data_IF_664350552165
#
_entry.id   IF_664350552165
#
_cell.length_a   1.000
_cell.length_b   1.000
_cell.length_c   1.000
_cell.angle_alpha   90.00
_cell.angle_beta   90.00
_cell.angle_gamma   90.00
#
_symmetry.space_group_name_H-M   'P 1'
#
loop_
_entity.id
_entity.type
_entity.pdbx_description
1 polymer ?
#
# COMPACT_ATOMS: atom_id res chain seq x y z
N UNK A 1 9.63 10.06 5.89
CA UNK A 1 9.87 10.64 5.29
C UNK A 1 9.11 10.66 4.36
N UNK A 2 9.45 9.74 3.40
CA UNK A 2 8.33 9.67 2.39
C UNK A 2 6.52 9.76 2.23
N UNK A 3 6.14 9.23 2.97
CA UNK A 3 5.14 9.31 4.00
C UNK A 3 4.33 10.68 3.83
N UNK A 4 5.25 11.08 5.12
CA UNK A 4 4.80 12.59 5.39
C UNK A 4 4.85 13.45 4.30
N UNK A 5 6.17 13.03 3.04
CA UNK A 5 5.90 14.27 1.98
C UNK A 5 4.52 14.08 1.07
N UNK A 6 4.02 12.98 1.30
CA UNK A 6 2.10 12.28 0.97
C UNK A 6 1.47 12.59 1.51
N UNK A 7 1.71 13.35 2.48
CA UNK A 7 0.20 13.25 3.78
C UNK A 7 -0.28 11.92 3.88
N UNK A 8 0.94 11.14 4.37
CA UNK A 8 0.41 9.78 4.67
C UNK A 8 -0.22 9.24 4.33
N UNK A 9 -0.28 9.20 2.47
CA UNK A 9 -0.99 8.18 1.68
C UNK A 9 0.00 6.89 1.27
N UNK A 10 0.77 7.04 1.26
CA UNK A 10 2.00 5.71 1.22
C UNK A 10 1.51 4.56 2.54
N UNK A 11 1.35 4.70 3.34
CA UNK A 11 0.73 4.06 4.38
C UNK A 11 -0.36 3.46 4.62
N UNK A 12 -1.31 4.36 4.11
CA UNK A 12 -3.01 4.20 3.77
C UNK A 12 -3.17 3.56 2.36
N UNK A 13 -2.54 3.22 1.49
CA UNK A 13 -2.55 2.98 0.10
C UNK A 13 -1.97 1.67 0.70
N UNK A 14 -0.73 1.47 1.31
CA UNK A 14 -0.59 0.19 1.44
C UNK A 14 -1.27 -0.75 2.58
N UNK A 15 -1.74 -0.21 3.57
CA UNK A 15 -2.69 -0.78 4.33
C UNK A 15 -3.90 -1.28 3.95
N UNK A 16 -4.39 -0.56 2.92
CA UNK A 16 -5.64 -0.80 1.89
C UNK A 16 -5.34 -1.65 0.69
N UNK A 17 -4.08 -1.91 0.52
CA UNK A 17 -3.25 -3.10 -0.67
C UNK A 17 -3.61 -4.48 0.51
N UNK A 18 -2.50 -4.59 1.33
CA UNK A 18 -2.57 -5.48 2.25
C UNK A 18 -4.07 -6.22 2.93
N UNK A 19 -4.98 -5.38 3.05
CA UNK A 19 -6.73 -5.88 3.26
C UNK A 19 -6.80 -6.18 2.23
N UNK A 20 -6.87 -6.04 0.95
CA UNK A 20 -7.97 -6.21 -0.12
C UNK A 20 -6.85 -7.16 -1.11
N UNK A 21 -5.91 -8.48 -0.79
CA UNK A 21 -4.95 -9.21 -1.86
C UNK A 21 -5.53 -9.55 -2.89
N UNK A 22 -5.06 -9.51 -4.22
CA UNK A 22 -5.55 -9.26 -5.56
C UNK A 22 -6.75 -9.06 -6.00
N UNK A 23 -7.27 -7.44 -5.17
CA UNK A 23 -8.27 -6.64 -5.55
C UNK A 23 -7.79 -5.26 -5.63
N UNK A 24 -7.06 -5.01 -6.78
CA UNK A 24 -6.78 -3.59 -6.58
C UNK A 24 -7.59 -2.57 -6.71
N UNK A 25 -9.07 -2.50 -7.23
CA UNK A 25 -10.09 -2.07 -7.37
C UNK A 25 -10.54 -1.82 -5.87
N UNK A 26 -11.19 -2.91 -5.05
CA UNK A 26 -11.30 -2.53 -3.95
C UNK A 26 -10.24 -1.85 -2.82
N UNK A 27 -9.14 -1.89 -3.24
CA UNK A 27 -8.09 -1.80 -2.01
C UNK A 27 -8.17 -0.04 -2.79
N UNK A 28 -8.29 0.60 -3.55
CA UNK A 28 -8.12 1.68 -4.02
C UNK A 28 -9.25 2.89 -3.78
N UNK A 29 -10.53 2.04 -3.59
CA UNK A 29 -11.64 2.42 -2.59
C UNK A 29 -11.80 2.40 -1.65
N UNK A 30 -11.10 1.59 -1.19
CA UNK A 30 -10.81 1.36 0.27
C UNK A 30 -9.83 2.20 1.09
N UNK A 31 -8.76 2.84 -0.55
CA UNK A 31 -8.23 3.89 0.47
C UNK A 31 -8.80 5.45 0.16
N UNK A 32 -9.90 5.97 0.11
CA UNK A 32 -10.19 6.94 -0.01
C UNK A 32 -9.44 8.12 -0.77
N UNK A 33 -8.50 7.34 -1.77
CA UNK A 33 -8.26 8.03 -2.56
C UNK A 33 -8.29 8.49 -4.23
N UNK A 34 -8.32 9.10 -5.07
CA UNK A 34 -8.93 9.22 -6.65
C UNK A 34 -7.92 7.78 -6.95
N UNK A 35 -8.38 6.79 -7.96
CA UNK A 35 -7.98 5.78 -8.53
C UNK A 35 -6.67 6.29 -8.78
N UNK A 36 -6.82 7.00 -10.03
CA UNK A 36 -5.20 7.59 -10.43
C UNK A 36 -3.93 7.99 -9.42
N UNK A 37 -4.56 9.16 -8.17
CA UNK A 37 -3.31 9.39 -6.45
C UNK A 37 -3.23 7.66 -6.37
N UNK A 38 -3.91 7.06 -6.05
CA UNK A 38 -3.74 5.68 -5.66
C UNK A 38 -2.81 4.51 -6.49
N UNK A 39 -3.02 4.77 -7.94
CA UNK A 39 -2.19 3.97 -8.35
C UNK A 39 -0.42 4.55 -8.30
N UNK A 40 -0.67 6.01 -8.48
CA UNK A 40 0.53 6.60 -8.71
C UNK A 40 1.36 6.20 -7.03
N UNK A 41 0.44 6.28 -5.89
CA UNK A 41 1.08 6.03 -4.91
C UNK A 41 1.42 3.99 -4.30
N UNK A 42 0.78 3.85 -5.15
CA UNK A 42 1.23 2.36 -5.49
C UNK A 42 2.49 1.72 -5.92
N UNK A 43 2.40 2.36 -6.94
CA UNK A 43 4.07 2.62 -8.02
C UNK A 43 4.94 3.04 -7.03
N UNK A 44 4.80 4.17 -6.69
CA UNK A 44 5.80 4.87 -5.79
C UNK A 44 6.48 3.88 -4.62
N UNK A 45 5.29 3.49 -4.02
CA UNK A 45 5.35 2.33 -2.72
C UNK A 45 6.31 0.81 -3.33
N UNK A 46 6.02 0.35 -4.74
CA UNK A 46 6.65 -0.73 -4.95
C UNK A 46 7.88 -0.45 -5.25
N UNK A 47 8.53 1.05 -6.08
CA UNK A 47 9.93 1.29 -5.95
C UNK A 47 10.64 1.55 -4.92
N UNK A 48 10.01 2.47 -3.70
CA UNK A 48 10.48 2.30 -2.99
C UNK A 48 10.69 1.18 -1.89
N UNK A 49 10.33 0.18 -1.82
CA UNK A 49 10.47 -1.40 -1.72
C UNK A 49 11.39 -2.07 -1.99
N UNK A 50 11.41 -1.94 -3.75
CA UNK A 50 12.09 -2.80 -4.74
C UNK A 50 11.05 -3.98 -4.19
N UNK A 51 10.13 -3.77 -4.43
CA UNK A 51 9.26 -4.95 -3.92
C UNK A 51 7.71 -5.69 -5.10
N UNK A 52 7.94 -6.80 -5.09
CA UNK A 52 6.65 -7.22 -6.19
C UNK A 52 5.33 -6.64 -5.36
N UNK A 53 4.43 -6.05 -5.44
CA UNK A 53 3.13 -5.88 -4.50
C UNK A 53 2.01 -6.94 -4.97
N UNK A 54 2.00 -7.88 -6.32
CA UNK A 54 1.30 -8.51 -6.79
C UNK A 54 1.68 -9.82 -6.53
N UNK A 55 3.11 -10.13 -5.65
CA UNK A 55 3.34 -11.22 -5.04
C UNK A 55 2.80 -11.45 -3.64
N UNK A 56 2.46 -12.86 -3.17
CA UNK A 56 1.72 -13.01 -1.93
C UNK A 56 2.51 -12.70 -0.58
N UNK A 57 3.77 -13.72 -1.21
CA UNK A 57 4.46 -13.99 0.33
C UNK A 57 5.09 -12.30 0.27
N UNK A 58 5.10 -11.20 -0.53
CA UNK A 58 5.67 -10.27 0.07
C UNK A 58 4.21 -9.36 0.49
N UNK A 59 3.51 -9.31 -0.28
CA UNK A 59 1.96 -8.78 0.86
C UNK A 59 1.77 -9.32 1.92
N UNK A 60 1.93 -11.39 2.34
CA UNK A 60 1.79 -11.63 3.57
C UNK A 60 2.38 -10.88 4.80
N UNK A 61 4.32 -10.97 4.13
CA UNK A 61 5.05 -10.31 4.85
C UNK A 61 4.87 -8.51 5.28
N UNK A 62 4.66 -7.52 4.63
CA UNK A 62 4.67 -6.52 4.61
C UNK A 62 2.98 -6.00 5.51
N UNK A 63 1.88 -7.25 5.52
CA UNK A 63 0.45 -7.06 6.50
C UNK A 63 1.35 -7.79 7.83
N UNK A 64 2.01 -8.42 7.94
CA UNK A 64 2.56 -8.39 9.47
C UNK A 64 3.69 -7.12 9.82
N UNK A 65 4.17 -6.92 9.11
CA UNK A 65 4.77 -5.40 9.12
C UNK A 65 3.84 -4.30 9.69
N UNK A 66 3.18 -4.15 9.27
CA UNK A 66 2.54 -3.01 9.21
C UNK A 66 1.48 -3.11 10.93
N UNK A 67 1.53 -4.09 10.94
CA UNK A 67 0.67 -4.78 12.35
C UNK A 67 1.72 -4.64 13.58
N UNK A 68 3.01 -4.94 13.39
CA UNK A 68 4.03 -4.56 14.17
C UNK A 68 4.13 -3.19 14.18
N UNK A 69 3.77 -2.72 13.03
CA UNK A 69 4.55 -1.04 13.48
C UNK A 69 3.43 0.00 13.92
N UNK A 70 2.02 -0.83 14.25
CA UNK A 70 1.12 0.22 14.74
C UNK A 70 1.10 -0.44 16.37
N UNK A 71 2.08 -1.17 17.00
CA UNK A 71 2.02 -1.44 18.12
C UNK A 71 2.78 -0.27 18.79
#
# INVERSE_FOLDING_TARGET
RHDDATDGDLLRVLRAVVAHPGNRTAAASASHLSRSVFYQRLGLIADLLRADLDDGETLSALHLALLAHGR
#
